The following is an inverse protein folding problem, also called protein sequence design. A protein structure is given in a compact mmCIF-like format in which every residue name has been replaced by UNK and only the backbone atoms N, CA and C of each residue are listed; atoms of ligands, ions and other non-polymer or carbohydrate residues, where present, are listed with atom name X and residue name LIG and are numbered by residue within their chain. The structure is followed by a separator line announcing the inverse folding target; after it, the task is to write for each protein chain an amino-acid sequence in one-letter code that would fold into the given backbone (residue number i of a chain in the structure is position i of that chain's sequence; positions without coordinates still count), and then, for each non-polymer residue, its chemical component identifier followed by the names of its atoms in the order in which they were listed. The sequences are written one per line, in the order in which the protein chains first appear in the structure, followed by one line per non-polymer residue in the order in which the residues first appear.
data_IF_072004749474
#
_entry.id   IF_072004749474
#
_cell.length_a   1.000
_cell.length_b   1.000
_cell.length_c   1.000
_cell.angle_alpha   90.00
_cell.angle_beta   90.00
_cell.angle_gamma   90.00
#
_symmetry.space_group_name_H-M   'P 1'
#
loop_
_entity.id
_entity.type
_entity.pdbx_description
1 polymer ?
#
# COMPACT_ATOMS: atom_id res chain seq x y z
N UNK A 1 10.41 8.52 6.61
CA UNK A 1 10.63 7.59 7.83
C UNK A 1 9.41 6.50 7.74
N UNK A 2 8.56 6.47 7.00
CA UNK A 2 7.41 5.08 6.90
C UNK A 2 7.60 4.62 5.81
N UNK A 3 7.40 4.42 4.63
CA UNK A 3 7.22 3.78 3.38
C UNK A 3 8.41 3.15 3.16
N UNK A 4 9.70 3.09 3.71
CA UNK A 4 10.78 2.21 3.02
C UNK A 4 10.91 1.51 4.24
N UNK A 5 10.32 1.18 5.16
CA UNK A 5 10.70 0.34 6.27
C UNK A 5 10.08 -1.29 5.84
N UNK A 6 8.78 -1.11 5.42
CA UNK A 6 8.08 -2.18 4.89
C UNK A 6 8.83 -2.99 3.50
N UNK A 7 8.70 -1.62 2.76
CA UNK A 7 9.47 -2.52 1.27
C UNK A 7 10.83 -2.79 1.58
N UNK A 8 11.84 -2.06 2.41
CA UNK A 8 12.98 -3.03 2.73
C UNK A 8 12.87 -4.08 3.77
N UNK A 9 12.11 -4.38 3.99
CA UNK A 9 12.10 -5.91 5.14
C UNK A 9 11.80 -6.77 4.01
N UNK A 10 10.87 -6.77 3.15
CA UNK A 10 10.65 -7.67 2.04
C UNK A 10 11.06 -7.56 1.10
N UNK A 11 11.96 -6.20 0.27
CA UNK A 11 12.45 -6.44 -0.70
C UNK A 11 13.50 -7.04 -0.92
N UNK A 12 14.02 -7.58 0.31
CA UNK A 12 15.44 -8.81 -0.16
C UNK A 12 14.26 -9.73 -0.72
N UNK A 13 13.58 -10.41 0.42
CA UNK A 13 12.41 -12.12 0.27
C UNK A 13 12.16 -11.65 -1.13
N UNK A 14 11.30 -11.01 -1.68
CA UNK A 14 10.60 -10.72 -2.81
C UNK A 14 11.53 -10.45 -3.93
N UNK A 15 12.58 -10.29 -3.77
CA UNK A 15 13.85 -10.61 -5.00
C UNK A 15 14.13 -12.12 -5.25
N UNK A 16 14.66 -12.62 -4.06
CA UNK A 16 15.15 -14.05 -3.94
C UNK A 16 13.98 -14.81 -4.47
N UNK A 17 13.02 -14.78 -4.02
CA UNK A 17 11.68 -15.56 -4.99
C UNK A 17 12.00 -14.77 -6.29
N UNK A 18 11.91 -14.23 -6.66
CA UNK A 18 12.02 -13.80 -8.07
C UNK A 18 12.91 -14.13 -8.90
N UNK A 19 14.47 -14.27 -8.17
CA UNK A 19 15.53 -14.81 -8.51
C UNK A 19 14.91 -16.41 -8.82
N UNK A 20 14.58 -17.16 -7.56
CA UNK A 20 13.97 -18.31 -8.01
C UNK A 20 13.39 -18.88 -9.28
N UNK A 21 11.76 -18.07 -9.13
CA UNK A 21 10.72 -18.09 -10.00
C UNK A 21 11.47 -17.75 -11.60
N UNK A 22 12.68 -17.04 -11.79
CA UNK A 22 12.89 -16.88 -12.92
C UNK A 22 11.97 -15.57 -13.80
N UNK A 23 11.32 -14.90 -12.73
CA UNK A 23 10.50 -13.61 -13.23
C UNK A 23 11.36 -12.18 -12.71
N UNK A 24 11.42 -11.50 -13.52
CA UNK A 24 12.45 -10.03 -13.20
C UNK A 24 11.97 -9.60 -12.39
N UNK A 25 12.89 -8.79 -11.41
CA UNK A 25 12.40 -8.65 -10.31
C UNK A 25 11.63 -7.39 -9.62
N UNK A 26 12.11 -6.61 -11.14
CA UNK A 26 11.49 -5.32 -10.77
C UNK A 26 9.80 -5.32 -11.10
N UNK A 27 9.49 -6.68 -11.94
CA UNK A 27 7.97 -7.25 -11.91
C UNK A 27 7.18 -7.19 -10.52
N UNK A 28 7.86 -8.04 -9.54
CA UNK A 28 7.48 -8.16 -8.28
C UNK A 28 7.54 -6.81 -7.24
N UNK A 29 8.57 -5.70 -7.25
CA UNK A 29 9.29 -4.97 -6.43
C UNK A 29 8.15 -3.92 -6.66
N UNK A 30 7.66 -3.19 -7.87
CA UNK A 30 6.44 -2.35 -8.64
C UNK A 30 5.18 -2.03 -7.39
N UNK A 31 4.38 -3.65 -7.46
CA UNK A 31 3.50 -4.15 -6.30
C UNK A 31 3.29 -3.97 -5.34
N UNK A 32 4.68 -3.98 -4.57
CA UNK A 32 4.83 -4.46 -3.50
C UNK A 32 4.96 -3.35 -2.55
N UNK A 33 5.77 -2.25 -3.19
CA UNK A 33 5.92 -0.29 -3.32
C UNK A 33 4.69 0.06 -3.30
N UNK A 34 4.23 -0.69 -3.79
CA UNK A 34 2.64 0.67 -3.64
C UNK A 34 1.69 0.07 -3.20
N UNK A 35 1.67 -1.17 -2.53
CA UNK A 35 1.24 -2.03 -1.53
C UNK A 35 1.36 -1.72 -0.30
N UNK A 36 2.63 -1.70 0.03
CA UNK A 36 3.48 -0.84 1.50
C UNK A 36 2.99 0.41 1.28
N UNK A 37 2.54 1.56 0.30
CA UNK A 37 2.36 2.70 0.73
C UNK A 37 1.03 2.99 0.61
N UNK A 38 0.05 1.82 0.28
CA UNK A 38 -1.48 2.15 0.38
C UNK A 38 -2.12 1.61 1.81
N UNK A 39 -1.33 1.10 2.32
CA UNK A 39 -1.72 0.17 3.68
C UNK A 39 -1.78 1.22 4.62
N UNK A 40 -0.87 2.51 5.12
CA UNK A 40 -0.64 3.25 5.87
C UNK A 40 -1.56 4.03 5.73
N UNK A 41 -2.47 4.24 4.29
CA UNK A 41 -3.56 5.01 4.78
C UNK A 41 -4.90 3.95 4.48
N UNK A 42 -5.03 3.18 5.16
CA UNK A 42 -6.06 2.54 5.54
C UNK A 42 -6.06 2.25 7.51
N UNK A 43 -4.78 3.01 7.78
CA UNK A 43 -4.50 2.88 9.45
C UNK A 43 -5.60 4.19 10.13
N UNK A 44 -5.85 3.87 11.06
CA UNK A 44 -6.57 4.89 12.04
C UNK A 44 -5.76 5.85 12.09
N UNK A 45 -4.64 5.41 13.29
CA UNK A 45 -2.93 6.03 13.67
C UNK A 45 -2.29 6.36 12.55
N UNK A 46 -2.73 6.75 11.66
CA UNK A 46 -1.88 6.89 10.38
C UNK A 46 -2.09 8.59 10.64
N UNK A 47 -0.66 9.46 11.03
CA UNK A 47 -0.98 10.37 11.33
C UNK A 47 -1.44 11.63 10.14
N UNK A 48 -1.67 11.32 8.81
CA UNK A 48 -1.91 11.91 7.89
C UNK A 48 -3.58 11.90 8.20
N UNK A 49 -4.50 10.92 8.37
CA UNK A 49 -5.70 11.15 8.68
C UNK A 49 -5.98 11.18 10.20
N UNK A 50 -5.31 11.35 11.12
CA UNK A 50 -5.20 12.35 12.49
C UNK A 50 -5.21 13.53 12.05
N UNK A 51 -4.18 14.25 10.86
CA UNK A 51 -4.25 15.49 10.80
C UNK A 51 -5.80 15.90 10.18
N UNK A 52 -5.85 15.57 9.10
CA UNK A 52 -7.17 15.04 8.71
C UNK A 52 -8.38 15.74 9.32
N UNK A 53 -8.64 14.70 10.31
CA UNK A 53 -9.70 14.47 11.28
C UNK A 53 -9.99 15.52 12.68
N UNK A 54 -8.48 15.86 12.59
CA UNK A 54 -8.69 17.70 13.53
C UNK A 54 -8.86 18.82 12.38
N UNK A 55 -8.72 18.58 11.36
CA UNK A 55 -9.36 19.93 10.59
C UNK A 55 -10.81 19.90 10.19
N UNK A 56 -11.37 18.48 10.08
CA UNK A 56 -12.70 18.52 9.55
C UNK A 56 -13.24 18.42 10.51
N UNK A 57 -12.97 18.50 11.88
CA UNK A 57 -13.99 17.87 13.26
C UNK A 57 -14.92 16.33 13.50
N UNK A 58 -14.15 15.81 12.11
CA UNK A 58 -14.81 14.42 12.51
C UNK A 58 -13.77 13.43 13.16
N UNK A 59 -14.50 12.23 13.46
CA UNK A 59 -13.77 11.33 14.05
C UNK A 59 -12.63 10.51 13.02
N UNK A 60 -11.51 9.90 13.22
CA UNK A 60 -10.30 9.04 12.46
C UNK A 60 -11.67 7.83 11.80
N UNK A 61 -12.54 7.12 12.44
CA UNK A 61 -13.13 5.88 12.17
C UNK A 61 -13.96 6.58 11.03
N UNK A 62 -14.87 7.65 10.82
CA UNK A 62 -16.07 7.99 10.12
C UNK A 62 -14.58 8.20 8.48
N UNK A 63 -13.86 8.70 8.49
CA UNK A 63 -12.87 9.18 7.36
C UNK A 63 -12.57 8.09 6.68
N UNK A 64 -11.84 6.69 7.76
CA UNK A 64 -11.48 5.87 7.32
C UNK A 64 -12.72 4.89 6.69
N UNK A 65 -13.68 4.89 7.30
CA UNK A 65 -15.05 4.10 6.77
C UNK A 65 -15.44 4.29 5.56
N UNK A 66 -15.64 5.67 4.96
CA UNK A 66 -15.46 6.32 3.80
C UNK A 66 -14.01 6.08 2.54
N UNK A 67 -13.23 6.34 3.66
CA UNK A 67 -11.79 5.97 2.65
C UNK A 67 -11.95 4.26 2.28
N UNK A 68 -12.67 3.56 3.16
CA UNK A 68 -11.92 2.31 2.90
C UNK A 68 -12.76 1.73 1.64
N UNK A 69 -13.67 2.20 1.10
CA UNK A 69 -14.76 2.06 -0.16
C UNK A 69 -13.35 2.49 -1.46
N UNK A 70 -12.92 3.65 -1.38
CA UNK A 70 -12.16 4.47 -2.40
C UNK A 70 -10.62 3.27 -2.26
N UNK A 71 -10.34 2.96 -1.04
CA UNK A 71 -8.88 2.34 -1.44
C UNK A 71 -9.14 1.16 -1.48
N UNK A 72 -9.79 0.00 -1.40
CA UNK A 72 -9.74 -1.14 -1.74
C UNK A 72 -10.25 -1.09 -3.21
N UNK A 73 -11.09 -0.07 -3.59
CA UNK A 73 -11.37 -0.21 -5.08
C UNK A 73 -9.83 0.38 -5.90
N UNK A 74 -8.75 0.79 -5.37
CA UNK A 74 -7.61 1.51 -6.04
C UNK A 74 -6.76 0.00 -5.29
N UNK A 75 -6.71 -0.77 -4.71
CA UNK A 75 -5.92 -1.57 -4.39
C UNK A 75 -6.40 -2.68 -5.02
N UNK A 76 -7.33 -3.33 -5.28
CA UNK A 76 -7.81 -3.93 -6.14
C UNK A 76 -7.72 -3.62 -7.82
N UNK A 77 -7.83 -2.24 -8.13
CA UNK A 77 -7.67 -2.10 -9.65
C UNK A 77 -5.93 -2.32 -9.55
N UNK A 78 -5.31 -1.82 -9.07
CA UNK A 78 -3.82 -2.28 -8.63
C UNK A 78 -3.20 -3.33 -8.77
N UNK A 79 -3.61 -4.29 -8.24
CA UNK A 79 -3.52 -5.53 -8.11
C UNK A 79 -3.78 -6.32 -9.60
N UNK A 80 -4.95 -5.94 -9.90
CA UNK A 80 -5.14 -6.22 -11.58
C UNK A 80 -4.64 -5.53 -12.93
N UNK A 81 -4.13 -4.30 -12.75
CA UNK A 81 -3.30 -3.23 -13.26
C UNK A 81 -1.60 -4.33 -13.30
N UNK A 82 -0.88 -4.58 -11.99
CA UNK A 82 -0.26 -5.11 -11.94
C UNK A 82 0.05 -6.61 -12.19
N UNK A 83 -0.61 -7.47 -12.72
CA UNK A 83 -1.06 -8.61 -12.77
C UNK A 83 -1.42 -8.34 -14.27
N UNK A 84 -1.94 -8.00 -15.15
CA UNK A 84 -2.04 -7.90 -16.51
C UNK A 84 -1.23 -7.32 -17.47
N UNK A 85 -0.55 -6.20 -16.93
CA UNK A 85 0.61 -5.15 -17.59
C UNK A 85 2.28 -5.93 -17.45
N UNK A 86 2.19 -7.22 -17.18
CA UNK A 86 3.33 -7.68 -16.75
C UNK A 86 3.48 -9.36 -17.01
#
# INVERSE_FOLDING_TARGET
MGTGTVFNAFAPLSAEVAKGAGISVFKMLVPLHFSASLGRSFSPISGVIIAVSGFVGVTPFQIIKRNCVQLTIAYVLMMVLSLSYL
#
